data_IF_100062263635
#
_entry.id   IF_100062263635
#
_cell.length_a   1.000
_cell.length_b   1.000
_cell.length_c   1.000
_cell.angle_alpha   90.00
_cell.angle_beta   90.00
_cell.angle_gamma   90.00
#
_symmetry.space_group_name_H-M   'P 1'
#
loop_
_entity.id
_entity.type
_entity.pdbx_description
1 polymer ?
#
# COMPACT_ATOMS: atom_id res chain seq x y z
N UNK A 1 -9.37 -12.25 -17.94
CA UNK A 1 -9.18 -11.58 -16.73
C UNK A 1 -9.62 -12.03 -15.37
N UNK A 2 -9.20 -12.86 -14.72
CA UNK A 2 -9.68 -14.09 -14.00
C UNK A 2 -9.65 -13.11 -12.60
N UNK A 3 -10.68 -12.34 -12.00
CA UNK A 3 -10.31 -11.68 -10.82
C UNK A 3 -10.56 -12.96 -9.62
N UNK A 4 -9.42 -13.15 -9.29
CA UNK A 4 -8.99 -13.77 -7.81
C UNK A 4 -9.75 -13.24 -6.76
N UNK A 5 -10.71 -12.77 -6.66
CA UNK A 5 -11.17 -12.11 -5.20
C UNK A 5 -11.43 -13.23 -4.24
N UNK A 6 -10.93 -14.16 -3.31
CA UNK A 6 -10.83 -14.04 -1.70
C UNK A 6 -11.76 -15.64 -1.74
N UNK A 7 -11.61 -16.82 -2.25
CA UNK A 7 -11.91 -17.91 -1.67
C UNK A 7 -11.35 -17.90 -0.65
N UNK A 8 -12.11 -18.31 0.62
CA UNK A 8 -11.45 -18.32 1.71
C UNK A 8 -11.05 -19.68 2.31
N UNK A 9 -10.09 -20.21 1.70
CA UNK A 9 -9.14 -21.34 1.75
C UNK A 9 -8.34 -21.05 3.04
N UNK A 10 -7.66 -21.97 3.79
CA UNK A 10 -6.61 -21.82 4.24
C UNK A 10 -5.11 -21.85 3.41
N UNK A 11 -4.95 -22.44 2.49
CA UNK A 11 -4.16 -22.43 1.77
C UNK A 11 -3.78 -21.61 1.26
N UNK A 12 -2.34 -21.11 1.24
CA UNK A 12 -1.93 -19.68 0.19
C UNK A 12 -2.16 -20.30 -1.50
N UNK A 13 -2.72 -18.84 -2.04
CA UNK A 13 -2.79 -19.20 -3.77
C UNK A 13 -1.64 -18.89 -4.09
N UNK A 14 -1.04 -19.54 -5.01
CA UNK A 14 0.06 -19.29 -6.40
C UNK A 14 -0.06 -18.52 -7.57
N UNK A 15 -0.11 -17.38 -7.75
CA UNK A 15 -0.32 -16.75 -9.37
C UNK A 15 1.11 -16.82 -9.97
N UNK A 16 1.70 -17.03 -11.12
CA UNK A 16 2.43 -16.61 -11.47
C UNK A 16 3.02 -15.12 -12.01
N UNK A 17 3.94 -14.93 -11.72
CA UNK A 17 4.47 -13.27 -11.97
C UNK A 17 4.98 -12.79 -13.12
N UNK A 18 4.58 -12.45 -14.25
CA UNK A 18 4.99 -12.11 -15.22
C UNK A 18 6.05 -11.12 -15.31
N UNK A 19 6.94 -11.13 -14.09
CA UNK A 19 7.66 -10.08 -14.34
C UNK A 19 8.86 -10.58 -14.32
N UNK A 20 10.23 -9.80 -14.22
CA UNK A 20 11.56 -10.18 -14.06
C UNK A 20 12.00 -9.05 -12.57
N UNK A 21 12.27 -10.31 -11.58
CA UNK A 21 12.62 -9.95 -9.98
C UNK A 21 14.07 -9.44 -9.86
N UNK A 22 14.51 -8.50 -9.32
CA UNK A 22 15.85 -8.42 -8.65
C UNK A 22 15.77 -7.60 -7.60
N UNK A 23 16.53 -8.63 -6.78
CA UNK A 23 17.00 -8.11 -5.11
C UNK A 23 17.91 -7.77 -4.87
N UNK A 24 18.37 -6.94 -3.67
CA UNK A 24 19.74 -6.43 -3.36
C UNK A 24 19.68 -7.02 -1.51
N UNK A 25 20.85 -7.32 -1.36
CA UNK A 25 21.00 -7.13 0.44
C UNK A 25 21.83 -6.40 0.26
N UNK A 26 22.19 -5.27 1.09
CA UNK A 26 23.21 -4.39 1.56
C UNK A 26 23.60 -3.46 0.01
N UNK A 27 23.17 -3.78 -0.73
CA UNK A 27 23.68 -3.14 -2.07
C UNK A 27 24.28 -4.20 -3.18
N UNK A 28 24.43 -5.12 -2.51
CA UNK A 28 24.95 -6.62 -3.15
C UNK A 28 23.39 -7.65 -3.98
N UNK A 29 23.77 -7.71 -4.86
CA UNK A 29 22.62 -8.65 -6.06
C UNK A 29 22.19 -9.90 -5.07
N UNK A 30 21.57 -10.15 -4.62
CA UNK A 30 20.89 -11.25 -4.02
C UNK A 30 19.80 -12.35 -4.76
N UNK A 31 19.26 -12.12 -5.66
CA UNK A 31 18.36 -12.64 -6.58
C UNK A 31 17.97 -11.88 -7.99
N UNK A 32 18.37 -13.10 -8.93
CA UNK A 32 17.55 -12.45 -10.14
C UNK A 32 16.64 -12.94 -11.05
N UNK A 33 15.61 -13.22 -11.07
CA UNK A 33 14.99 -14.42 -11.38
C UNK A 33 13.72 -13.71 -12.79
N UNK A 34 13.31 -14.58 -13.55
CA UNK A 34 11.79 -14.71 -14.43
C UNK A 34 10.92 -15.28 -13.67
N UNK A 35 11.59 -16.49 -13.07
CA UNK A 35 10.30 -17.75 -12.84
C UNK A 35 9.54 -17.59 -10.90
N UNK A 36 9.57 -16.15 -11.26
CA UNK A 36 9.02 -15.65 -9.79
C UNK A 36 7.26 -15.85 -10.04
N UNK A 37 6.59 -16.43 -8.38
CA UNK A 37 4.94 -16.69 -8.36
C UNK A 37 4.82 -15.66 -7.28
N UNK A 38 3.65 -14.65 -7.06
CA UNK A 38 2.81 -14.56 -6.19
C UNK A 38 1.89 -15.35 -5.02
N UNK A 39 2.55 -15.15 -3.79
CA UNK A 39 1.97 -15.91 -2.91
C UNK A 39 0.84 -15.39 -2.51
N UNK A 40 -0.58 -15.44 -2.30
CA UNK A 40 -1.18 -14.72 -1.51
C UNK A 40 -1.83 -15.65 -0.72
N UNK A 41 -1.10 -15.31 0.93
CA UNK A 41 -1.73 -15.93 2.04
C UNK A 41 -3.08 -15.19 2.24
N UNK A 42 -4.07 -16.57 3.13
CA UNK A 42 -5.41 -15.73 4.08
C UNK A 42 -5.08 -14.27 4.72
N UNK A 43 -5.61 -13.47 4.54
CA UNK A 43 -6.17 -12.38 5.86
C UNK A 43 -5.43 -11.51 5.44
N UNK A 44 -3.86 -11.49 4.44
CA UNK A 44 -2.75 -10.73 3.92
C UNK A 44 -3.29 -10.00 3.00
N UNK A 45 -3.07 -8.56 3.41
CA UNK A 45 -3.58 -7.45 1.82
C UNK A 45 -2.27 -7.55 1.21
N UNK A 46 -0.97 -7.76 1.51
CA UNK A 46 0.10 -7.88 0.94
C UNK A 46 0.68 -9.03 0.56
N UNK A 47 0.72 -9.75 -0.69
CA UNK A 47 1.10 -10.47 -1.10
C UNK A 47 2.59 -10.86 -1.20
N UNK A 48 3.36 -12.11 -0.89
CA UNK A 48 4.94 -12.72 -0.68
C UNK A 48 5.31 -12.70 -2.19
N UNK A 49 6.63 -12.97 -2.70
CA UNK A 49 7.09 -13.54 -3.80
C UNK A 49 7.96 -14.87 -3.34
N UNK A 50 7.56 -15.74 -4.22
CA UNK A 50 7.90 -17.19 -3.96
C UNK A 50 9.03 -17.29 -5.35
N UNK A 51 10.33 -17.24 -5.04
CA UNK A 51 11.50 -17.52 -6.22
C UNK A 51 12.28 -18.73 -6.33
N UNK A 52 12.43 -19.68 -7.29
CA UNK A 52 13.06 -20.85 -7.42
C UNK A 52 14.60 -20.64 -6.49
N UNK A 53 14.79 -21.40 -5.72
CA UNK A 53 16.04 -21.88 -4.97
C UNK A 53 17.37 -21.65 -5.59
N UNK A 54 17.20 -21.83 -6.73
CA UNK A 54 18.47 -21.53 -8.06
C UNK A 54 18.78 -20.40 -7.97
N UNK A 55 18.09 -19.80 -8.27
CA UNK A 55 18.36 -18.21 -8.78
C UNK A 55 18.72 -17.45 -7.55
N UNK A 56 18.88 -17.73 -5.94
CA UNK A 56 19.33 -16.81 -4.83
C UNK A 56 20.84 -17.13 -5.20
N UNK A 57 21.46 -15.75 -4.99
CA UNK A 57 22.80 -15.54 -5.11
C UNK A 57 23.47 -15.67 -3.92
N UNK A 58 22.72 -16.01 -3.16
CA UNK A 58 22.90 -15.37 -1.60
C UNK A 58 23.18 -16.85 -0.40
N UNK A 59 23.43 -17.10 0.99
CA UNK A 59 22.90 -18.45 1.58
C UNK A 59 21.67 -17.72 2.29
N UNK A 60 20.42 -18.96 2.49
CA UNK A 60 19.39 -18.96 3.05
C UNK A 60 19.38 -19.40 4.55
N UNK A 61 18.48 -19.05 5.28
CA UNK A 61 18.38 -19.56 6.40
C UNK A 61 16.75 -19.77 6.89
N UNK A 62 16.44 -19.96 7.49
CA UNK A 62 15.03 -20.20 7.52
C UNK A 62 14.90 -19.75 8.72
N UNK A 63 13.69 -18.55 8.41
CA UNK A 63 13.17 -17.14 9.37
C UNK A 63 12.12 -17.90 10.22
N UNK A 64 11.89 -17.05 11.46
CA UNK A 64 10.92 -17.58 12.19
C UNK A 64 9.43 -17.63 11.83
N UNK A 65 8.67 -18.04 11.60
CA UNK A 65 7.26 -17.99 11.22
C UNK A 65 6.42 -16.46 11.70
N UNK A 66 6.36 -16.05 10.42
CA UNK A 66 5.50 -14.89 10.82
C UNK A 66 4.25 -14.40 11.08
N UNK A 67 3.73 -13.89 12.10
CA UNK A 67 3.06 -13.57 12.63
C UNK A 67 1.24 -14.24 12.14
N UNK A 68 0.69 -14.45 12.70
CA UNK A 68 -0.78 -14.26 11.98
C UNK A 68 -1.26 -13.31 11.41
N UNK A 69 -1.59 -13.23 10.51
CA UNK A 69 -2.32 -11.90 9.94
C UNK A 69 -3.53 -11.48 10.49
N UNK A 70 -3.24 -10.16 10.83
CA UNK A 70 -4.45 -9.81 12.22
C UNK A 70 -5.86 -9.60 10.76
N UNK A 71 -7.23 -9.64 11.59
CA UNK A 71 -8.09 -9.35 10.20
C UNK A 71 -8.35 -8.43 9.66
N UNK A 72 -8.27 -8.27 8.85
CA UNK A 72 -7.91 -6.96 7.74
C UNK A 72 -9.18 -6.20 8.03
N UNK A 73 -10.54 -6.64 8.63
CA UNK A 73 -11.64 -6.20 8.45
C UNK A 73 -11.63 -5.01 9.58
N UNK A 74 -10.99 -5.91 11.32
CA UNK A 74 -10.43 -5.20 12.58
C UNK A 74 -9.98 -4.01 12.57
N UNK A 75 -9.13 -3.89 11.06
CA UNK A 75 -8.19 -2.68 10.67
C UNK A 75 -8.73 -1.65 10.26
N UNK A 76 -8.29 -0.23 10.55
CA UNK A 76 -9.37 1.20 10.23
C UNK A 76 -8.54 0.91 8.76
N UNK A 77 -9.10 0.91 7.75
CA UNK A 77 -9.05 0.96 6.37
C UNK A 77 -8.06 2.36 6.40
N UNK A 78 -7.04 2.94 6.39
CA UNK A 78 -6.55 4.28 6.48
C UNK A 78 -6.82 4.27 4.77
N UNK A 79 -7.36 4.33 3.63
CA UNK A 79 -7.23 4.56 2.74
C UNK A 79 -8.30 6.23 2.20
N UNK A 80 -8.64 6.58 3.13
CA UNK A 80 -9.35 8.08 3.10
C UNK A 80 -8.01 8.92 3.24
N UNK A 81 -7.47 9.68 2.27
CA UNK A 81 -7.23 11.43 2.55
C UNK A 81 -7.27 11.87 4.05
N UNK A 82 -6.51 12.53 5.10
CA UNK A 82 -6.36 13.15 6.07
C UNK A 82 -7.29 14.29 5.78
N UNK A 83 -8.54 14.95 5.60
CA UNK A 83 -9.01 16.21 5.56
C UNK A 83 -10.09 15.68 4.02
N UNK A 84 -11.62 15.49 4.77
CA UNK A 84 -12.42 15.64 3.81
C UNK A 84 -13.83 15.73 5.12
N UNK A 85 -14.44 16.63 4.92
CA UNK A 85 -15.85 16.61 5.39
C UNK A 85 -15.41 16.74 7.06
N UNK A 86 -15.54 18.09 7.39
CA UNK A 86 -15.92 18.76 8.45
C UNK A 86 -17.23 20.25 7.76
N UNK A 87 -18.09 19.58 6.83
CA UNK A 87 -19.50 21.00 6.43
C UNK A 87 -19.92 21.48 7.93
N UNK A 88 -19.16 22.07 8.67
CA UNK A 88 -19.86 22.98 9.42
C UNK A 88 -20.80 24.24 9.07
N UNK A 89 -21.81 23.87 8.50
CA UNK A 89 -22.69 25.20 7.91
C UNK A 89 -23.10 26.15 9.32
N UNK A 90 -21.43 27.13 8.92
CA UNK A 90 -21.50 28.37 9.98
C UNK A 90 -22.31 29.30 8.89
N UNK A 91 -23.32 30.07 9.74
CA UNK A 91 -24.26 31.31 8.63
C UNK A 91 -23.63 32.77 9.54
N UNK A 92 -23.51 32.89 8.54
CA UNK A 92 -22.16 34.36 8.46
C UNK A 92 -23.24 35.24 9.68
N UNK A 93 -23.12 35.43 11.15
CA UNK A 93 -22.99 36.46 11.60
C UNK A 93 -22.42 37.41 11.40
N UNK A 94 -23.25 39.04 10.97
CA UNK A 94 -23.04 40.20 10.16
C UNK A 94 -21.91 40.95 11.30
N UNK A 95 -21.49 41.67 10.80
CA UNK A 95 -20.57 42.63 11.16
C UNK A 95 -20.24 43.79 10.41
N UNK A 96 -20.61 44.55 11.03
CA UNK A 96 -20.64 46.27 10.49
C UNK A 96 -19.35 47.24 10.14
N UNK A 97 -19.05 47.51 8.84
CA UNK A 97 -18.53 48.54 8.59
C UNK A 97 -17.38 49.20 9.43
N UNK A 98 -15.88 49.46 8.37
CA UNK A 98 -14.98 50.78 8.22
C UNK A 98 -14.88 51.01 7.10
N UNK A 99 -15.37 52.09 6.35
CA UNK A 99 -14.59 52.36 5.17
C UNK A 99 -12.82 52.78 5.10
N UNK A 100 -12.21 52.17 4.33
CA UNK A 100 -10.75 52.80 4.13
C UNK A 100 -10.76 53.33 2.64
N UNK A 101 -10.88 54.16 2.01
CA UNK A 101 -10.71 54.40 0.93
C UNK A 101 -9.20 54.36 0.61
N UNK A 102 -8.70 53.80 -0.35
CA UNK A 102 -7.47 53.98 -1.25
C UNK A 102 -7.64 55.05 -2.10
N UNK A 103 -6.90 55.45 -2.53
CA UNK A 103 -7.01 57.01 -4.01
C UNK A 103 -6.05 55.82 -5.03
N UNK A 104 -6.92 56.69 -5.96
CA UNK A 104 -6.28 56.29 -7.32
C UNK A 104 -4.35 56.57 -7.83
N UNK A 105 -4.25 55.51 -8.15
CA UNK A 105 -2.72 55.35 -9.31
C UNK A 105 -2.42 57.00 -9.58
N UNK A 106 -1.34 57.75 -9.25
CA UNK A 106 -0.99 58.63 -10.95
C UNK A 106 -0.12 58.42 -11.89
N UNK A 107 -0.23 58.98 -12.79
CA UNK A 107 0.76 58.58 -14.08
C UNK A 107 0.35 57.38 -14.98
#
# INVERSE_FOLDING_TARGET
MTTHLGRAGRDPTLEMAPVRLRAFLAGEPALDTGGAALVWEPRRIVPAYAVPERDLLVAVETSEPQPEATDPVAQPLMLTPPGGAETGAERPDGVSGRAGRRPPPSC
#
